data_IF_061653668658
#
_entry.id   IF_061653668658
#
_cell.length_a   1.000
_cell.length_b   1.000
_cell.length_c   1.000
_cell.angle_alpha   90.00
_cell.angle_beta   90.00
_cell.angle_gamma   90.00
#
_symmetry.space_group_name_H-M   'P 1'
#
loop_
_entity.id
_entity.type
_entity.pdbx_description
1 polymer ?
#
# COMPACT_ATOMS: atom_id res chain seq x y z
N UNK A 1 0.28 -15.43 24.95
CA UNK A 1 -0.66 -15.52 24.20
C UNK A 1 -1.59 -14.49 22.63
N UNK A 2 -1.99 -13.71 23.65
CA UNK A 2 -2.52 -12.58 23.12
C UNK A 2 -2.36 -11.76 21.77
N UNK A 3 -0.78 -11.77 22.27
CA UNK A 3 0.04 -10.44 21.16
C UNK A 3 0.04 -11.18 19.53
N UNK A 4 0.12 -12.63 19.61
CA UNK A 4 0.85 -13.79 18.32
C UNK A 4 -0.59 -14.12 17.43
N UNK A 5 -1.85 -13.46 18.51
CA UNK A 5 -2.83 -13.81 17.58
C UNK A 5 -2.99 -11.91 17.20
N UNK A 6 -3.03 -11.06 17.90
CA UNK A 6 -2.86 -9.89 17.00
C UNK A 6 -1.92 -9.88 16.24
N UNK A 7 -0.85 -10.17 15.44
CA UNK A 7 -0.33 -10.05 14.65
C UNK A 7 -0.28 -11.12 13.31
N UNK A 8 -0.85 -12.10 13.71
CA UNK A 8 -1.76 -13.09 12.84
C UNK A 8 -2.76 -12.32 12.35
N UNK A 9 -4.18 -11.85 12.76
CA UNK A 9 -5.07 -11.71 12.56
C UNK A 9 -5.19 -10.21 11.72
N UNK A 10 -3.98 -9.23 12.12
CA UNK A 10 -3.88 -7.90 11.67
C UNK A 10 -2.60 -7.37 11.23
N UNK A 11 -1.58 -8.04 11.25
CA UNK A 11 -0.23 -7.55 10.57
C UNK A 11 0.05 -8.18 9.32
N UNK A 12 -0.56 -9.75 9.53
CA UNK A 12 -0.06 -10.40 8.84
C UNK A 12 -0.51 -9.99 7.35
N UNK A 13 -1.68 -9.88 6.83
CA UNK A 13 -1.92 -9.32 5.77
C UNK A 13 -0.93 -8.08 5.37
N UNK A 14 -1.53 -7.20 5.88
CA UNK A 14 -0.71 -6.00 5.84
C UNK A 14 0.64 -5.81 5.10
N UNK A 15 1.19 -6.80 5.93
CA UNK A 15 2.56 -7.16 5.33
C UNK A 15 3.22 -7.74 3.97
N UNK A 16 2.35 -8.59 3.91
CA UNK A 16 2.36 -9.61 2.47
C UNK A 16 1.85 -8.71 1.80
N UNK A 17 0.92 -7.66 1.58
CA UNK A 17 0.70 -6.55 0.51
C UNK A 17 1.49 -5.13 0.65
N UNK A 18 2.31 -5.38 1.29
CA UNK A 18 3.66 -4.05 1.66
C UNK A 18 4.39 -4.04 0.14
N UNK A 19 4.50 -4.90 -0.62
CA UNK A 19 5.71 -4.57 -1.51
C UNK A 19 4.75 -4.30 -2.69
N UNK A 20 3.78 -3.77 -2.75
CA UNK A 20 2.66 -3.37 -4.01
C UNK A 20 2.56 -1.64 -3.56
N UNK A 21 2.92 -1.04 -4.16
CA UNK A 21 2.91 0.25 -4.03
C UNK A 21 1.43 0.71 -4.18
N UNK A 22 0.60 0.12 -5.13
CA UNK A 22 -0.48 0.72 -5.84
C UNK A 22 -1.59 0.20 -4.59
N UNK A 23 -1.26 -0.68 -4.05
CA UNK A 23 -2.25 -0.91 -2.79
C UNK A 23 -1.75 -0.52 -1.47
N UNK A 24 -0.88 0.24 -1.59
CA UNK A 24 -0.38 0.83 -0.36
C UNK A 24 -1.00 1.77 0.21
N UNK A 25 -2.08 3.01 -0.58
CA UNK A 25 -2.51 3.99 0.19
C UNK A 25 -3.93 3.32 0.97
N UNK A 26 -4.48 2.39 0.07
CA UNK A 26 -5.82 1.24 0.99
C UNK A 26 -5.22 0.45 1.98
N UNK A 27 -4.46 0.05 1.81
CA UNK A 27 -4.12 -0.81 3.09
C UNK A 27 -3.72 -0.15 4.03
N UNK A 28 -2.87 0.89 3.77
CA UNK A 28 -3.00 1.89 5.19
C UNK A 28 -4.00 2.35 5.91
N UNK A 29 -4.75 2.53 4.85
CA UNK A 29 -6.24 2.94 6.01
C UNK A 29 -7.16 2.19 6.23
N UNK A 30 -6.84 0.55 5.88
CA UNK A 30 -7.49 -0.70 6.02
C UNK A 30 -6.87 -0.68 7.31
N UNK A 31 -5.30 -0.83 7.39
CA UNK A 31 -4.43 -1.33 8.32
C UNK A 31 -4.85 -0.26 9.60
N UNK A 32 -4.99 0.84 9.59
CA UNK A 32 -5.33 1.77 10.20
C UNK A 32 -6.86 1.69 11.37
N UNK A 33 -7.75 1.07 10.55
CA UNK A 33 -8.87 0.93 11.00
C UNK A 33 -9.21 0.12 12.11
N UNK A 34 -8.11 -1.37 11.27
CA UNK A 34 -8.11 -2.43 12.10
C UNK A 34 -7.74 -2.23 13.46
N UNK A 35 -6.51 -1.24 13.41
CA UNK A 35 -5.62 -0.80 14.37
C UNK A 35 -6.71 0.03 15.78
N UNK A 36 -7.23 0.53 15.42
CA UNK A 36 -8.17 2.01 15.72
C UNK A 36 -9.40 0.56 16.46
N UNK A 37 -9.72 -0.17 15.67
CA UNK A 37 -10.93 -1.04 16.20
C UNK A 37 -10.42 -2.28 17.23
N UNK A 38 -9.55 -2.49 17.29
CA UNK A 38 -9.15 -3.76 17.86
C UNK A 38 -9.35 -3.93 19.28
N UNK A 39 -9.57 -5.31 19.88
CA UNK A 39 -10.65 -5.22 21.03
C UNK A 39 -9.99 -4.93 22.57
N UNK A 40 -8.29 -5.36 22.33
CA UNK A 40 -7.24 -4.94 23.32
C UNK A 40 -7.06 -3.46 23.07
N UNK A 41 -7.48 -2.85 24.64
CA UNK A 41 -6.97 -0.85 24.13
C UNK A 41 -5.53 -0.54 24.29
N UNK A 42 -5.02 -1.50 24.89
CA UNK A 42 -3.45 -1.02 25.33
C UNK A 42 -2.58 -1.39 23.83
N UNK A 43 -3.35 -2.53 23.57
CA UNK A 43 -2.31 -2.61 21.88
C UNK A 43 -3.16 -1.85 20.74
N UNK A 44 -4.38 -1.25 20.98
CA UNK A 44 -4.81 -0.29 19.91
C UNK A 44 -4.21 0.92 20.46
N UNK A 45 -4.30 1.42 20.97
CA UNK A 45 -3.69 2.60 21.50
C UNK A 45 -2.02 2.99 20.62
N UNK A 46 -1.16 2.04 21.44
CA UNK A 46 0.05 1.34 21.43
C UNK A 46 0.27 1.66 19.43
N UNK A 47 -0.23 0.67 18.84
CA UNK A 47 -0.01 0.32 17.20
C UNK A 47 -0.56 1.24 16.99
N UNK A 48 -1.84 1.81 17.27
CA UNK A 48 -2.25 3.17 16.36
C UNK A 48 -1.94 4.75 16.75
N UNK A 49 -0.92 4.73 17.33
CA UNK A 49 -0.20 5.71 17.46
C UNK A 49 1.12 6.40 17.25
N UNK A 50 1.74 4.61 17.27
CA UNK A 50 2.81 4.25 16.34
C UNK A 50 3.10 4.17 14.78
N UNK A 51 2.00 3.60 14.56
CA UNK A 51 1.39 3.79 12.80
C UNK A 51 1.12 5.00 12.43
N UNK A 52 0.74 5.79 12.92
CA UNK A 52 0.03 7.04 12.59
C UNK A 52 1.21 8.00 12.61
N UNK A 53 2.64 7.33 12.95
CA UNK A 53 4.04 8.06 12.67
C UNK A 53 4.56 8.03 11.48
N UNK A 54 4.27 7.31 10.71
CA UNK A 54 4.69 6.51 9.36
C UNK A 54 4.03 6.74 8.56
N UNK A 55 2.35 7.29 8.52
CA UNK A 55 1.75 7.20 7.79
C UNK A 55 1.91 8.94 6.91
N UNK A 56 3.01 9.70 7.05
CA UNK A 56 3.45 10.91 6.40
C UNK A 56 3.49 10.98 4.75
N UNK A 57 3.58 9.59 4.66
CA UNK A 57 3.47 9.32 2.81
C UNK A 57 2.18 9.20 2.70
N UNK A 58 1.64 8.94 3.40
CA UNK A 58 -0.02 9.13 2.61
C UNK A 58 -0.24 10.67 2.53
N UNK A 59 0.07 11.40 1.33
CA UNK A 59 -0.01 12.68 0.66
C UNK A 59 -0.54 13.11 -0.08
N UNK A 60 -0.82 14.04 -0.44
CA UNK A 60 -1.41 14.54 -1.74
C UNK A 60 -0.76 13.93 -3.03
N UNK A 61 0.93 13.51 -2.87
CA UNK A 61 1.27 12.71 -4.26
C UNK A 61 0.98 11.71 -3.70
N UNK A 62 1.45 10.85 -3.12
CA UNK A 62 1.66 9.32 -2.88
C UNK A 62 0.07 8.46 -2.92
N UNK A 63 -0.98 9.15 -2.74
CA UNK A 63 -2.55 8.50 -2.48
C UNK A 63 -2.71 8.87 -4.22
N UNK A 64 -2.37 9.00 -4.84
CA UNK A 64 -2.15 8.73 -6.40
C UNK A 64 -2.01 7.44 -6.95
N UNK A 65 -1.46 6.73 -6.31
CA UNK A 65 -1.20 4.94 -6.64
C UNK A 65 -1.90 4.43 -6.14
N UNK A 66 -3.45 4.87 -5.62
CA UNK A 66 -4.35 3.92 -5.64
C UNK A 66 -5.46 4.58 -6.59
N UNK A 67 -5.00 5.08 -7.66
CA UNK A 67 -5.39 5.55 -8.82
C UNK A 67 -5.61 3.36 -9.43
N UNK A 68 -4.47 2.87 -9.26
CA UNK A 68 -4.15 1.63 -9.67
C UNK A 68 -4.03 0.85 -9.15
N UNK A 69 -5.65 0.75 -7.75
CA UNK A 69 -5.61 -0.03 -6.45
C UNK A 69 -6.94 -0.55 -7.83
N UNK A 70 -6.98 -2.02 -8.39
CA UNK A 70 -8.64 -2.85 -9.16
C UNK A 70 -9.22 -2.36 -7.61
N UNK A 71 -9.22 -2.27 -6.75
CA UNK A 71 -10.43 -2.42 -5.31
C UNK A 71 -10.87 -1.01 -4.77
N UNK A 72 -10.13 0.21 -5.68
CA UNK A 72 -10.71 1.28 -5.35
C UNK A 72 -11.95 1.36 -6.32
N UNK A 73 -13.52 1.33 -5.84
CA UNK A 73 -14.45 1.90 -6.35
C UNK A 73 -13.99 2.64 -7.66
N UNK A 74 -15.26 2.13 -8.74
CA UNK A 74 -15.63 3.36 -10.01
C UNK A 74 -15.66 4.86 -9.35
N UNK A 75 -16.47 5.18 -8.43
CA UNK A 75 -17.21 6.36 -7.73
C UNK A 75 -16.12 7.43 -7.06
N UNK A 76 -15.23 6.28 -6.41
CA UNK A 76 -13.97 7.13 -5.49
C UNK A 76 -12.89 7.41 -6.60
N UNK A 77 -13.01 6.53 -7.58
CA UNK A 77 -11.86 7.21 -8.38
C UNK A 77 -12.50 8.45 -9.40
N UNK A 78 -13.61 8.39 -10.16
CA UNK A 78 -14.42 9.47 -10.28
C UNK A 78 -13.91 10.62 -9.37
N UNK A 79 -14.53 10.56 -8.07
CA UNK A 79 -14.02 11.61 -7.23
C UNK A 79 -12.70 12.33 -7.16
N UNK A 80 -11.67 10.95 -6.85
CA UNK A 80 -10.46 11.10 -7.10
C UNK A 80 -9.63 12.43 -8.35
N UNK A 81 -10.20 12.03 -9.16
CA UNK A 81 -9.90 12.48 -10.83
C UNK A 81 -10.67 14.08 -10.36
N UNK A 82 -11.96 14.11 -9.94
CA UNK A 82 -12.36 15.48 -9.57
C UNK A 82 -11.92 16.71 -8.71
N UNK A 83 -11.50 15.55 -7.94
CA UNK A 83 -10.84 16.48 -6.29
C UNK A 83 -9.46 16.97 -7.10
N UNK A 84 -8.49 16.25 -7.93
CA UNK A 84 -7.24 16.83 -8.42
C UNK A 84 -7.32 18.17 -9.37
N UNK A 85 -8.61 18.23 -10.03
CA UNK A 85 -8.95 19.47 -10.85
C UNK A 85 -9.46 20.83 -9.83
N UNK A 86 -10.14 20.44 -8.72
CA UNK A 86 -11.06 20.98 -7.93
C UNK A 86 -10.21 21.42 -6.62
N UNK A 87 -10.12 20.63 -6.08
CA UNK A 87 -9.58 21.00 -4.77
C UNK A 87 -8.03 21.41 -4.72
N UNK A 88 -7.64 22.73 -4.06
CA UNK A 88 -6.42 23.35 -4.06
C UNK A 88 -5.74 22.42 -3.24
N UNK A 89 -4.48 22.31 -3.71
CA UNK A 89 -3.09 21.62 -3.04
C UNK A 89 -2.95 23.13 -2.34
N UNK A 90 -2.35 22.14 -0.55
CA UNK A 90 -1.86 22.99 0.15
C UNK A 90 0.10 23.15 -0.24
N UNK A 91 0.36 24.45 0.22
CA UNK A 91 1.52 24.85 0.01
C UNK A 91 1.90 25.50 1.46
N UNK A 92 3.03 24.86 1.82
CA UNK A 92 3.45 23.58 1.71
C UNK A 92 3.08 22.30 1.99
N UNK A 93 2.99 21.23 1.38
CA UNK A 93 2.40 20.36 1.71
C UNK A 93 2.57 19.40 3.18
N UNK A 94 1.26 19.72 3.33
CA UNK A 94 1.10 19.29 5.16
C UNK A 94 1.64 17.83 5.31
N UNK A 95 3.04 18.57 6.14
CA UNK A 95 3.43 16.81 6.76
C UNK A 95 2.37 16.26 7.72
N UNK A 96 1.53 15.98 7.10
CA UNK A 96 -0.21 15.40 7.92
C UNK A 96 0.41 13.84 8.21
N UNK A 97 0.80 13.99 9.87
CA UNK A 97 0.52 12.85 10.43
C UNK A 97 -1.03 12.90 10.59
N UNK A 98 -1.48 11.57 10.39
CA UNK A 98 -3.09 11.84 9.88
C UNK A 98 -3.91 11.69 11.17
N UNK A 99 -4.75 12.42 11.45
CA UNK A 99 -5.78 12.79 12.90
C UNK A 99 -6.28 11.88 13.02
N UNK A 100 -7.12 12.17 14.22
CA UNK A 100 -7.69 10.75 14.38
C UNK A 100 -9.60 10.77 13.71
N UNK A 101 -9.75 9.51 13.78
CA UNK A 101 -10.61 9.89 12.93
C UNK A 101 -10.77 9.37 11.10
N UNK A 102 -8.96 9.78 10.49
CA UNK A 102 -8.72 9.51 9.31
C UNK A 102 -9.03 8.41 9.00
N UNK A 103 -9.02 6.86 9.30
CA UNK A 103 -9.24 5.93 8.75
C UNK A 103 -10.75 5.61 8.32
N UNK A 104 -11.89 6.07 8.62
CA UNK A 104 -13.00 6.62 7.88
C UNK A 104 -13.09 7.33 6.39
N UNK A 105 -11.87 8.26 6.12
CA UNK A 105 -11.93 8.44 4.85
C UNK A 105 -11.83 8.47 3.76
N UNK A 106 -12.12 8.66 2.53
CA UNK A 106 -12.40 7.97 1.26
C UNK A 106 -10.74 8.58 0.98
N UNK A 107 -10.19 7.71 -0.10
CA UNK A 107 -8.93 8.41 -0.15
C UNK A 107 -9.01 9.18 -1.29
N UNK A 108 -10.56 9.72 -1.91
CA UNK A 108 -10.72 10.99 -2.85
C UNK A 108 -10.28 11.83 -1.54
N UNK A 109 -9.97 12.27 -0.25
CA UNK A 109 -10.62 13.39 0.24
C UNK A 109 -8.89 13.50 0.38
N UNK A 110 -7.49 12.91 0.47
CA UNK A 110 -6.52 13.29 0.12
C UNK A 110 -6.05 14.15 -0.78
N UNK A 111 -6.59 13.43 -1.68
CA UNK A 111 -6.29 14.15 -3.71
C UNK A 111 -6.91 15.60 -3.47
N UNK A 112 -5.60 16.35 -4.57
CA UNK A 112 -5.87 17.85 -4.74
C UNK A 112 -4.96 18.06 -5.72
N UNK A 113 -5.00 19.48 -6.52
CA UNK A 113 -4.17 19.60 -7.41
C UNK A 113 -3.14 19.49 -7.44
N UNK A 114 -2.11 19.55 -6.03
CA UNK A 114 -0.85 18.78 -6.13
C UNK A 114 -0.54 17.55 -6.46
N UNK A 115 -1.39 16.56 -6.56
CA UNK A 115 -1.39 15.28 -6.74
C UNK A 115 -1.19 15.34 -8.72
N UNK A 116 -1.75 15.82 -9.39
CA UNK A 116 -0.88 15.95 -10.57
C UNK A 116 0.89 15.95 -11.10
N UNK A 117 1.07 16.42 -9.90
CA UNK A 117 2.34 16.56 -9.99
C UNK A 117 3.30 15.01 -10.18
N UNK A 118 2.57 14.38 -8.84
CA UNK A 118 3.11 12.73 -9.13
C UNK A 118 3.08 12.32 -10.54
N UNK A 119 2.67 12.93 -11.58
CA UNK A 119 2.57 12.08 -12.74
C UNK A 119 3.44 12.78 -13.45
N UNK A 120 4.07 13.97 -13.29
CA UNK A 120 5.10 15.15 -14.15
C UNK A 120 6.54 14.08 -13.43
N UNK A 121 6.74 14.18 -12.01
CA UNK A 121 7.66 13.58 -11.01
C UNK A 121 8.39 12.10 -11.77
N UNK A 122 6.99 11.20 -11.92
CA UNK A 122 7.48 10.29 -12.34
C UNK A 122 6.87 9.68 -14.41
N UNK A 123 7.11 10.75 -14.63
CA UNK A 123 7.44 11.01 -16.32
C UNK A 123 6.16 10.28 -16.94
N UNK A 124 4.75 9.93 -16.23
CA UNK A 124 3.70 9.26 -16.74
C UNK A 124 3.57 9.67 -17.61
N UNK A 125 2.17 8.54 -18.02
CA UNK A 125 1.41 9.47 -19.51
C UNK A 125 0.01 9.89 -18.68
N UNK A 126 -0.74 10.41 -18.47
CA UNK A 126 -1.86 11.31 -17.51
C UNK A 126 -3.32 11.41 -18.37
N UNK A 127 -2.83 11.33 -19.77
CA UNK A 127 -3.95 11.72 -20.91
C UNK A 127 -5.63 10.97 -20.75
N UNK A 128 -5.40 9.64 -20.21
CA UNK A 128 -6.57 8.69 -19.80
C UNK A 128 -7.26 9.39 -18.50
N UNK A 129 -6.40 10.29 -18.30
CA UNK A 129 -7.72 10.78 -16.30
C UNK A 129 -8.70 11.38 -17.14
N UNK A 130 -8.37 11.97 -18.28
CA UNK A 130 -9.80 12.92 -19.00
C UNK A 130 -10.80 12.06 -19.36
N UNK A 131 -10.75 10.74 -19.87
CA UNK A 131 -11.19 9.61 -20.40
C UNK A 131 -12.61 8.94 -18.99
N UNK A 132 -13.52 8.29 -19.31
CA UNK A 132 -14.36 7.84 -18.20
C UNK A 132 -13.47 6.49 -17.83
N UNK A 133 -13.92 6.71 -16.64
CA UNK A 133 -12.89 5.95 -15.48
C UNK A 133 -13.16 3.81 -15.70
N UNK A 134 -14.35 3.69 -15.99
CA UNK A 134 -14.51 2.32 -17.37
C UNK A 134 -13.91 1.93 -18.01
N UNK A 135 -13.03 2.70 -18.92
CA UNK A 135 -12.66 2.54 -20.08
C UNK A 135 -11.04 2.58 -19.69
N UNK A 136 -10.54 2.78 -18.68
CA UNK A 136 -9.10 2.88 -18.31
C UNK A 136 -8.23 1.70 -18.46
N UNK A 137 -8.87 0.32 -18.27
CA UNK A 137 -8.33 -0.68 -18.23
C UNK A 137 -8.15 -0.99 -19.80
N UNK A 138 -8.27 -0.72 -20.70
CA UNK A 138 -8.17 -1.04 -21.76
C UNK A 138 -7.10 0.36 -22.61
N UNK A 139 -6.94 1.46 -21.67
CA UNK A 139 -6.21 1.95 -22.31
C UNK A 139 -4.75 2.05 -22.15
N UNK A 140 -3.92 1.90 -23.10
CA UNK A 140 -2.87 1.83 -22.93
C UNK A 140 -1.84 2.52 -22.23
N UNK A 141 -2.05 3.99 -22.24
CA UNK A 141 -1.24 4.92 -21.43
C UNK A 141 -1.87 4.40 -19.98
N UNK A 142 -2.91 4.24 -19.42
CA UNK A 142 -2.97 3.78 -18.14
C UNK A 142 -2.50 2.11 -17.76
N UNK A 143 -2.14 1.34 -18.43
CA UNK A 143 -1.60 0.38 -18.70
C UNK A 143 0.07 0.14 -18.07
N UNK A 144 0.69 1.17 -19.41
CA UNK A 144 1.94 1.56 -18.95
C UNK A 144 2.17 2.19 -17.26
N UNK A 145 1.11 3.15 -16.97
CA UNK A 145 1.35 3.95 -16.19
C UNK A 145 1.50 3.05 -14.72
N UNK A 146 0.39 2.01 -14.49
CA UNK A 146 0.24 1.19 -14.01
C UNK A 146 1.36 0.56 -13.61
N UNK A 147 1.97 -0.15 -14.81
CA UNK A 147 2.92 -1.30 -14.98
C UNK A 147 4.09 -0.52 -14.53
N UNK A 148 4.68 0.68 -14.26
CA UNK A 148 5.62 1.21 -13.65
C UNK A 148 5.46 1.82 -12.40
N UNK A 149 3.78 2.28 -11.89
CA UNK A 149 3.75 2.94 -10.60
C UNK A 149 3.84 0.98 -9.82
N UNK A 150 3.65 0.22 -10.41
CA UNK A 150 3.42 -1.15 -9.84
C UNK A 150 4.77 -1.81 -9.59
N UNK A 151 5.63 -1.17 -10.49
CA UNK A 151 7.04 -1.11 -10.15
C UNK A 151 8.03 -0.73 -9.05
N UNK A 152 7.69 0.44 -8.47
CA UNK A 152 7.78 1.53 -7.41
C UNK A 152 8.34 0.24 -6.51
N UNK A 153 9.07 0.24 -6.31
CA UNK A 153 9.86 -0.16 -4.51
C UNK A 153 9.24 0.45 -3.31
N UNK A 154 8.34 0.44 -3.13
CA UNK A 154 7.57 0.40 -1.31
C UNK A 154 7.96 0.01 -0.50
N UNK A 155 9.10 -1.04 -0.22
CA UNK A 155 9.91 -2.22 0.43
C UNK A 155 10.62 -1.48 1.93
N UNK A 156 10.80 -0.15 2.09
CA UNK A 156 11.50 0.33 3.12
C UNK A 156 10.28 0.70 4.17
N UNK A 157 9.55 1.11 3.76
CA UNK A 157 8.09 1.63 4.98
C UNK A 157 7.34 0.92 5.82
N UNK A 158 6.54 -0.15 5.31
CA UNK A 158 5.78 -1.15 5.83
C UNK A 158 6.50 -2.23 6.39
N UNK A 159 7.63 -3.00 5.90
CA UNK A 159 8.65 -4.01 6.51
C UNK A 159 9.48 -3.12 7.87
N UNK A 160 10.02 -2.10 7.99
CA UNK A 160 10.50 -1.60 8.77
C UNK A 160 9.34 -0.78 9.68
N UNK A 161 8.48 -0.45 9.73
CA UNK A 161 6.85 -0.42 10.40
C UNK A 161 6.84 -1.61 11.21
N UNK A 162 6.86 -2.52 10.69
CA UNK A 162 6.04 -3.92 11.35
C UNK A 162 6.96 -4.67 12.10
N UNK A 163 8.23 -4.23 11.95
CA UNK A 163 9.32 -4.58 12.69
C UNK A 163 9.64 -3.99 13.67
N UNK A 164 9.60 -2.54 13.77
CA UNK A 164 9.32 -1.24 14.46
C UNK A 164 8.62 -1.40 15.84
N UNK A 165 7.39 -1.40 14.99
CA UNK A 165 6.11 -1.91 15.83
C UNK A 165 5.99 -3.15 16.64
N UNK A 166 6.60 -4.10 16.09
CA UNK A 166 7.04 -5.57 17.20
C UNK A 166 8.01 -5.27 18.28
N UNK A 167 8.81 -4.23 17.75
CA UNK A 167 9.85 -3.97 18.86
C UNK A 167 9.37 -3.28 20.01
N UNK A 168 8.81 -2.54 19.71
CA UNK A 168 8.35 -1.04 20.32
C UNK A 168 7.12 -2.10 21.54
N UNK A 169 6.20 -2.58 20.62
CA UNK A 169 5.19 -4.05 21.68
C UNK A 169 5.96 -4.90 22.56
N UNK A 170 6.75 -5.61 21.88
CA UNK A 170 7.94 -6.21 22.89
C UNK A 170 8.36 -6.18 24.19
N UNK A 171 9.23 -4.46 23.34
CA UNK A 171 9.38 -3.36 24.72
C UNK A 171 8.91 -3.62 26.00
N UNK A 172 7.31 -3.32 25.56
CA UNK A 172 6.04 -3.22 26.67
C UNK A 172 5.71 -4.47 27.66
N UNK A 173 5.67 -5.86 26.55
CA UNK A 173 5.27 -6.78 27.38
C UNK A 173 6.58 -8.10 27.67
N UNK A 174 7.44 -8.33 26.64
CA UNK A 174 8.27 -9.76 26.93
C UNK A 174 9.50 -9.77 26.32
N UNK A 175 10.37 -10.39 26.97
CA UNK A 175 11.81 -10.41 26.56
C UNK A 175 11.91 -11.72 25.79
N UNK A 176 11.07 -12.18 25.32
CA UNK A 176 11.05 -13.53 24.51
C UNK A 176 11.89 -13.80 23.04
N UNK A 177 12.91 -13.76 22.78
CA UNK A 177 13.82 -13.46 21.86
C UNK A 177 13.58 -14.45 20.81
N UNK A 178 12.83 -15.90 21.24
CA UNK A 178 12.73 -16.95 20.29
C UNK A 178 11.37 -16.59 19.47
N UNK A 179 10.19 -16.24 19.78
CA UNK A 179 9.27 -16.14 19.22
C UNK A 179 9.24 -14.85 18.17
N UNK A 180 10.64 -14.19 18.53
CA UNK A 180 10.97 -13.30 17.83
C UNK A 180 11.50 -13.97 16.38
N UNK A 181 12.41 -14.55 16.87
CA UNK A 181 13.25 -15.11 15.45
C UNK A 181 12.48 -16.11 14.51
N UNK A 182 11.29 -16.67 15.16
CA UNK A 182 10.83 -17.81 14.09
C UNK A 182 9.47 -16.78 13.46
N UNK A 183 8.90 -15.61 13.88
CA UNK A 183 7.76 -14.55 13.30
C UNK A 183 8.51 -14.42 12.00
N UNK A 184 10.18 -14.04 12.44
CA UNK A 184 10.53 -13.14 11.24
C UNK A 184 11.13 -14.55 9.56
N UNK A 185 11.40 -15.75 11.06
CA UNK A 185 11.49 -16.76 9.48
C UNK A 185 10.50 -17.28 8.98
N UNK A 186 9.17 -16.95 9.40
CA UNK A 186 7.99 -17.42 8.41
C UNK A 186 7.96 -16.55 7.35
N UNK A 187 7.91 -15.11 7.83
CA UNK A 187 7.38 -14.02 6.94
C UNK A 187 8.72 -14.11 5.43
N UNK A 188 9.92 -14.43 6.16
CA UNK A 188 10.85 -14.33 5.45
C UNK A 188 10.45 -15.66 4.30
N UNK A 189 10.45 -16.55 4.68
CA UNK A 189 9.92 -18.03 4.04
C UNK A 189 9.33 -17.51 2.87
N UNK A 190 7.99 -16.96 3.16
CA UNK A 190 7.02 -16.80 2.82
C UNK A 190 7.13 -15.68 1.59
N UNK A 191 7.86 -14.33 1.89
CA UNK A 191 8.11 -13.84 0.69
C UNK A 191 9.42 -14.29 -0.29
N UNK A 192 10.03 -15.52 0.17
CA UNK A 192 10.81 -15.89 -1.09
C UNK A 192 9.66 -16.70 -2.15
N UNK A 193 8.94 -17.54 -1.15
CA UNK A 193 7.94 -18.41 -2.23
C UNK A 193 7.07 -17.23 -2.95
N UNK A 194 6.43 -15.92 -2.89
CA UNK A 194 5.86 -15.23 -3.48
C UNK A 194 7.08 -14.65 -4.58
N UNK A 195 8.63 -14.72 -4.17
CA UNK A 195 9.65 -13.92 -5.17
C UNK A 195 9.32 -14.89 -6.22
N UNK A 196 9.29 -16.00 -5.80
CA UNK A 196 10.15 -16.95 -7.05
C UNK A 196 9.26 -17.38 -7.42
N UNK A 197 7.41 -17.43 -7.33
CA UNK A 197 6.33 -17.72 -7.90
C UNK A 197 6.71 -16.41 -9.12
N UNK A 198 7.10 -15.63 -9.09
CA UNK A 198 7.14 -14.26 -10.02
C UNK A 198 8.30 -14.56 -11.03
N UNK A 199 9.24 -15.16 -10.87
CA UNK A 199 10.17 -15.55 -11.69
C UNK A 199 9.79 -16.98 -12.69
N UNK A 200 8.44 -17.62 -12.15
CA UNK A 200 7.77 -19.17 -12.83
C UNK A 200 7.33 -18.60 -13.88
N UNK A 201 6.40 -17.43 -14.28
CA UNK A 201 5.50 -16.86 -15.30
C UNK A 201 5.92 -16.75 -16.50
N UNK A 202 7.68 -16.39 -16.34
CA UNK A 202 8.46 -16.03 -17.48
C UNK A 202 8.91 -16.70 -18.49
N UNK A 203 8.65 -18.02 -18.20
CA UNK A 203 9.35 -19.11 -19.55
C UNK A 203 8.62 -19.86 -19.39
N UNK A 204 7.61 -20.19 -20.61
CA UNK A 204 7.02 -21.18 -21.07
C UNK A 204 6.47 -20.89 -22.45
N UNK A 205 7.05 -20.26 -23.33
CA UNK A 205 6.68 -20.08 -24.90
C UNK A 205 7.90 -20.44 -25.62
N UNK A 206 7.78 -20.89 -26.72
CA UNK A 206 8.44 -20.91 -27.93
C UNK A 206 10.04 -21.47 -27.81
N UNK A 207 9.47 -23.18 -28.18
CA UNK A 207 10.51 -23.69 -29.50
C UNK A 207 10.43 -24.58 -29.56
N UNK A 208 10.06 -25.37 -30.63
CA UNK A 208 9.81 -26.74 -31.17
C UNK A 208 8.99 -26.76 -32.08
N UNK A 209 9.23 -26.77 -33.24
CA UNK A 209 8.09 -27.12 -34.77
C UNK A 209 9.34 -28.31 -35.07
N UNK A 210 8.79 -29.47 -35.85
CA UNK A 210 9.16 -30.81 -35.66
C UNK A 210 9.79 -30.23 -37.75
N UNK A 211 10.92 -31.32 -37.46
CA UNK A 211 11.34 -31.56 -39.10
C UNK A 211 10.99 -33.02 -39.40
N UNK A 212 10.65 -33.10 -40.56
CA UNK A 212 9.93 -33.89 -41.41
C UNK A 212 11.22 -34.10 -42.27
N UNK A 213 12.10 -35.27 -42.43
CA UNK A 213 12.61 -35.71 -42.92
C UNK A 213 12.89 -37.48 -42.84
#
# INVERSE_FOLDING_TARGET
MTFNLFVVEVYVEAWFQAPFSVYAPANDLHLLGQLTSYKNPTICQATSVAFRRHLWYLSELLVCCAYFDERVGLEERREMVRNMDTIPGATPPPKQALRDCDEKRPLSSFVTTSTRKFFQILQLPDSYLTQNVETWKENDHYQEAHRIVQGLKVVNDCAERGVKLIQEYNSIWTNDDQQRQYLLQLVQQHRHVLSDCKRTTGVSGLTGQPKLM
#
